data_IF_624111391891
#
_entry.id   IF_624111391891
#
_cell.length_a   1.000
_cell.length_b   1.000
_cell.length_c   1.000
_cell.angle_alpha   90.00
_cell.angle_beta   90.00
_cell.angle_gamma   90.00
#
_symmetry.space_group_name_H-M   'P 1'
#
loop_
_entity.id
_entity.type
_entity.pdbx_description
1 polymer ?
#
# COMPACT_ATOMS: atom_id res chain seq x y z
N UNK A 1 58.72 -52.06 -34.09
CA UNK A 1 58.90 -51.05 -32.95
C UNK A 1 57.78 -51.24 -31.99
N UNK A 2 58.23 -52.43 -30.46
CA UNK A 2 58.64 -51.82 -29.62
C UNK A 2 57.32 -51.56 -28.84
N UNK A 3 57.08 -51.44 -27.20
CA UNK A 3 57.64 -52.69 -26.58
C UNK A 3 56.63 -52.96 -25.14
N UNK A 4 55.80 -54.10 -25.12
CA UNK A 4 56.19 -54.77 -23.74
C UNK A 4 55.74 -54.00 -22.60
N UNK A 5 54.91 -54.42 -21.44
CA UNK A 5 55.43 -55.02 -20.72
C UNK A 5 53.46 -56.14 -20.08
N UNK A 6 53.17 -57.21 -19.95
CA UNK A 6 53.10 -58.08 -18.99
C UNK A 6 52.36 -57.50 -17.40
N UNK A 7 51.04 -57.71 -17.40
CA UNK A 7 50.91 -59.28 -16.26
C UNK A 7 50.84 -58.97 -14.53
N UNK A 8 49.81 -59.16 -14.02
CA UNK A 8 48.98 -60.63 -13.66
C UNK A 8 47.99 -60.16 -12.25
N UNK A 9 46.86 -61.13 -12.73
CA UNK A 9 46.73 -61.84 -11.69
C UNK A 9 46.19 -61.38 -10.77
N UNK A 10 44.88 -61.76 -10.23
CA UNK A 10 44.17 -63.29 -9.26
C UNK A 10 42.68 -62.14 -9.48
N UNK A 11 41.24 -62.86 -9.50
CA UNK A 11 40.49 -63.74 -9.22
C UNK A 11 39.99 -63.92 -7.50
N UNK A 12 38.46 -63.78 -7.28
CA UNK A 12 37.68 -64.43 -6.60
C UNK A 12 36.29 -64.02 -6.36
N UNK A 13 35.44 -64.45 -7.09
CA UNK A 13 34.94 -65.92 -6.64
C UNK A 13 33.24 -65.25 -5.58
N UNK A 14 32.11 -65.13 -6.11
CA UNK A 14 31.13 -65.89 -5.78
C UNK A 14 30.82 -65.72 -4.13
N UNK A 15 29.65 -65.35 -3.91
CA UNK A 15 28.04 -65.97 -4.34
C UNK A 15 27.19 -65.33 -3.67
N UNK A 16 25.68 -65.23 -4.11
CA UNK A 16 24.54 -65.44 -3.39
C UNK A 16 24.27 -65.90 -2.47
N UNK A 17 23.31 -64.96 -1.03
CA UNK A 17 22.06 -65.65 -0.84
C UNK A 17 20.83 -64.54 -0.51
N UNK A 18 20.02 -65.04 -1.26
CA UNK A 18 18.58 -64.29 -0.82
C UNK A 18 18.26 -65.16 0.84
N UNK A 19 17.52 -64.19 1.24
CA UNK A 19 15.94 -64.81 1.84
C UNK A 19 15.52 -64.14 3.35
N UNK A 20 14.33 -63.97 3.16
CA UNK A 20 13.07 -63.86 4.36
C UNK A 20 13.12 -61.90 4.87
N UNK A 21 12.27 -61.73 4.76
CA UNK A 21 11.02 -60.69 5.50
C UNK A 21 10.22 -61.42 6.93
N UNK A 22 9.82 -61.17 8.10
CA UNK A 22 8.29 -60.30 7.94
C UNK A 22 8.36 -59.04 8.75
N UNK A 23 7.76 -57.95 7.97
CA UNK A 23 6.60 -57.50 9.04
C UNK A 23 6.31 -57.34 10.58
N UNK A 24 6.58 -56.35 11.14
CA UNK A 24 5.27 -56.01 12.04
C UNK A 24 4.59 -54.26 11.98
N UNK A 25 3.47 -54.28 11.86
CA UNK A 25 2.89 -53.12 11.47
C UNK A 25 2.33 -52.67 12.92
N UNK A 26 2.97 -51.41 13.23
CA UNK A 26 2.21 -51.06 14.43
C UNK A 26 1.92 -49.52 14.33
N UNK A 27 -0.27 -49.81 14.36
CA UNK A 27 -0.90 -49.11 14.03
C UNK A 27 -1.47 -48.65 15.62
N UNK A 28 -1.39 -47.33 15.46
CA UNK A 28 -1.90 -46.54 16.67
C UNK A 28 -3.27 -45.96 16.39
N UNK A 29 -4.25 -46.73 16.53
CA UNK A 29 -5.72 -46.23 16.10
C UNK A 29 -5.91 -46.32 17.98
N UNK A 30 -7.10 -45.13 18.13
CA UNK A 30 -8.23 -44.36 19.30
C UNK A 30 -7.24 -43.86 20.50
N UNK A 31 -7.98 -43.25 20.81
CA UNK A 31 -9.04 -42.90 21.11
C UNK A 31 -9.67 -41.35 21.54
N UNK A 32 -11.05 -40.66 20.88
CA UNK A 32 -11.80 -39.88 21.14
C UNK A 32 -11.73 -39.76 22.75
N UNK A 33 -11.61 -38.25 22.85
CA UNK A 33 -12.37 -37.79 24.48
C UNK A 33 -12.39 -35.82 24.16
N UNK A 34 -13.66 -35.68 24.14
CA UNK A 34 -14.07 -34.16 24.20
C UNK A 34 -14.54 -34.36 25.49
N UNK A 35 -13.88 -33.51 26.10
CA UNK A 35 -14.59 -33.39 27.11
C UNK A 35 -15.64 -31.62 26.68
N UNK A 36 -16.72 -31.66 27.05
CA UNK A 36 -18.19 -31.10 27.79
C UNK A 36 -17.89 -29.46 27.93
N UNK A 37 -19.05 -28.95 27.34
CA UNK A 37 -19.51 -28.05 27.47
C UNK A 37 -19.61 -27.26 28.76
N UNK A 38 -19.20 -26.69 29.42
CA UNK A 38 -19.82 -26.06 30.42
C UNK A 38 -20.62 -24.52 29.55
N UNK A 39 -22.14 -24.68 30.09
CA UNK A 39 -22.85 -23.06 30.25
C UNK A 39 -23.37 -23.30 31.05
N UNK A 40 -23.04 -22.28 31.70
CA UNK A 40 -24.09 -21.58 32.78
C UNK A 40 -22.75 -20.48 33.33
N UNK A 41 -23.11 -18.72 33.24
CA UNK A 41 -24.33 -18.35 33.85
C UNK A 41 -24.59 -17.14 32.99
N UNK A 42 -26.28 -17.53 32.91
CA UNK A 42 -27.29 -16.46 33.19
C UNK A 42 -26.69 -15.31 34.03
N UNK A 43 -26.68 -14.36 34.22
CA UNK A 43 -27.00 -13.34 35.13
C UNK A 43 -27.99 -12.09 34.34
N UNK A 44 -29.36 -12.42 34.52
CA UNK A 44 -30.08 -11.21 33.77
C UNK A 44 -29.72 -10.30 35.03
N UNK A 45 -29.45 -9.10 34.44
CA UNK A 45 -30.13 -7.70 35.20
C UNK A 45 -30.57 -6.86 33.66
N UNK A 46 -31.81 -6.93 33.70
CA UNK A 46 -32.85 -5.62 34.15
C UNK A 46 -32.59 -4.40 33.91
N UNK A 47 -32.85 -4.05 32.63
CA UNK A 47 -33.76 -2.69 32.29
C UNK A 47 -35.09 -2.86 33.14
N UNK A 48 -36.08 -2.08 34.13
CA UNK A 48 -35.83 -0.51 33.22
C UNK A 48 -36.01 0.47 34.49
N UNK A 49 -36.38 1.89 33.95
CA UNK A 49 -37.31 2.61 33.77
C UNK A 49 -37.03 4.06 33.82
N UNK A 50 -37.19 4.90 32.65
CA UNK A 50 -38.11 6.34 33.05
C UNK A 50 -36.77 6.97 33.30
N UNK A 51 -36.29 7.83 31.92
CA UNK A 51 -36.49 9.14 31.84
C UNK A 51 -36.75 9.85 30.65
N UNK A 52 -38.12 10.36 30.77
CA UNK A 52 -38.11 10.93 29.69
C UNK A 52 -38.11 12.54 29.88
N UNK A 53 -37.67 13.04 29.08
CA UNK A 53 -37.33 14.62 29.00
C UNK A 53 -37.25 14.79 27.63
N UNK A 54 -37.89 15.53 26.97
CA UNK A 54 -38.71 16.31 25.73
C UNK A 54 -37.31 17.70 25.40
N UNK A 55 -36.90 17.48 24.31
CA UNK A 55 -36.94 18.74 23.36
C UNK A 55 -37.22 20.63 23.84
N UNK A 56 -35.85 20.62 23.42
CA UNK A 56 -35.88 21.78 23.15
C UNK A 56 -34.48 22.28 21.92
N UNK A 57 -34.36 22.20 20.53
CA UNK A 57 -33.90 23.47 20.08
C UNK A 57 -33.79 24.40 19.83
N UNK A 58 -32.68 24.98 19.89
CA UNK A 58 -31.98 26.16 19.42
C UNK A 58 -31.06 26.12 19.04
N UNK A 59 -30.56 26.49 18.24
CA UNK A 59 -29.44 27.17 16.84
C UNK A 59 -28.70 28.17 17.72
N UNK A 60 -27.51 28.31 17.85
CA UNK A 60 -27.30 29.67 17.68
C UNK A 60 -25.46 30.11 17.36
N UNK A 61 -25.49 30.52 16.63
CA UNK A 61 -23.97 31.22 15.84
C UNK A 61 -23.20 31.59 16.96
N UNK A 62 -22.22 31.91 16.40
CA UNK A 62 -21.02 32.38 17.50
C UNK A 62 -20.86 33.95 17.15
N UNK A 63 -21.31 34.76 18.02
CA UNK A 63 -21.44 36.10 17.05
C UNK A 63 -19.71 36.58 17.86
N UNK A 64 -19.13 37.29 16.77
CA UNK A 64 -17.88 37.88 17.47
C UNK A 64 -17.52 39.48 17.85
N UNK A 65 -17.54 39.47 18.97
CA UNK A 65 -17.01 41.11 19.54
C UNK A 65 -15.84 41.91 18.73
N UNK A 66 -16.72 42.90 18.53
CA UNK A 66 -15.84 44.05 18.23
C UNK A 66 -15.98 45.32 19.16
N UNK A 67 -14.97 45.99 19.85
CA UNK A 67 -15.52 46.86 20.97
C UNK A 67 -15.42 47.97 19.88
N UNK A 68 -16.79 49.21 20.15
CA UNK A 68 -17.24 50.13 19.73
C UNK A 68 -16.50 51.20 19.95
N UNK A 69 -15.08 51.86 19.44
CA UNK A 69 -14.82 53.42 19.57
C UNK A 69 -15.47 54.51 19.06
N UNK A 70 -15.75 55.11 19.39
CA UNK A 70 -16.45 56.39 19.13
C UNK A 70 -15.81 57.62 19.37
N UNK A 71 -15.10 57.97 18.54
CA UNK A 71 -14.57 59.50 18.75
C UNK A 71 -14.89 60.22 17.21
N UNK A 72 -15.99 60.93 17.29
CA UNK A 72 -16.40 61.84 16.20
C UNK A 72 -14.92 63.34 16.43
N UNK A 73 -14.83 63.23 14.89
CA UNK A 73 -14.37 64.93 14.42
C UNK A 73 -14.21 64.82 13.27
N UNK A 74 -14.90 65.77 12.81
CA UNK A 74 -15.42 66.43 11.56
C UNK A 74 -14.67 66.86 10.96
N UNK A 75 -14.24 66.12 9.79
CA UNK A 75 -13.55 66.58 8.19
C UNK A 75 -14.46 67.10 7.06
N UNK A 76 -14.23 68.23 6.34
CA UNK A 76 -14.96 68.18 5.53
C UNK A 76 -15.31 67.30 4.16
N UNK A 77 -16.60 67.09 3.87
CA UNK A 77 -17.14 66.64 2.55
C UNK A 77 -16.48 67.38 1.40
N UNK A 78 -15.56 66.15 0.56
CA UNK A 78 -15.25 66.89 -1.09
C UNK A 78 -15.76 66.02 -1.37
N UNK A 79 -16.73 66.65 -2.10
CA UNK A 79 -17.79 66.32 -3.18
C UNK A 79 -17.48 66.15 -4.24
N UNK A 80 -17.15 64.75 -4.12
CA UNK A 80 -16.42 64.21 -5.58
C UNK A 80 -17.81 63.59 -6.34
N UNK A 81 -18.16 64.51 -7.39
CA UNK A 81 -19.03 64.18 -8.23
C UNK A 81 -19.36 62.82 -8.78
N UNK A 82 -20.39 62.15 -8.62
CA UNK A 82 -20.92 60.74 -9.31
C UNK A 82 -20.39 61.07 -10.84
N UNK A 83 -19.53 61.02 -11.66
CA UNK A 83 -19.23 61.03 -12.62
C UNK A 83 -19.56 59.59 -13.26
N UNK A 84 -20.75 59.13 -13.62
CA UNK A 84 -20.93 57.88 -14.52
C UNK A 84 -20.93 56.75 -13.82
N UNK A 85 -21.86 56.09 -13.83
CA UNK A 85 -21.71 54.55 -13.77
C UNK A 85 -21.30 54.52 -15.09
N UNK A 86 -19.79 53.80 -15.36
CA UNK A 86 -19.47 53.10 -16.11
C UNK A 86 -20.40 52.07 -16.77
N UNK A 87 -21.01 51.78 -17.39
CA UNK A 87 -21.38 50.74 -18.09
C UNK A 87 -20.71 49.55 -18.57
N UNK A 88 -21.10 48.78 -16.83
CA UNK A 88 -20.43 47.45 -17.20
C UNK A 88 -20.16 46.92 -18.70
N UNK A 89 -18.99 46.99 -19.42
CA UNK A 89 -18.97 46.46 -20.94
C UNK A 89 -19.79 45.27 -20.67
N UNK A 90 -21.09 45.21 -21.27
CA UNK A 90 -21.33 44.16 -22.11
C UNK A 90 -20.51 43.40 -22.48
N UNK A 91 -19.94 42.28 -21.81
CA UNK A 91 -19.07 41.36 -22.84
C UNK A 91 -20.02 41.17 -24.19
N UNK A 92 -19.61 42.26 -25.09
CA UNK A 92 -20.42 40.88 -26.79
C UNK A 92 -19.14 39.89 -26.97
N UNK A 93 -19.29 39.11 -26.43
CA UNK A 93 -18.31 38.15 -27.07
C UNK A 93 -19.48 37.87 -28.16
N UNK A 94 -18.12 37.83 -29.31
CA UNK A 94 -18.82 37.97 -30.83
C UNK A 94 -19.13 36.49 -30.88
N UNK A 95 -19.98 36.18 -31.98
CA UNK A 95 -20.64 34.96 -32.03
C UNK A 95 -19.34 34.21 -32.21
N UNK A 96 -18.44 34.53 -33.12
CA UNK A 96 -16.94 33.85 -33.40
C UNK A 96 -16.48 33.11 -31.64
N UNK A 97 -16.48 34.10 -30.63
CA UNK A 97 -15.92 33.70 -29.61
C UNK A 97 -16.75 32.96 -28.82
N UNK A 98 -17.85 32.77 -29.05
CA UNK A 98 -18.68 32.13 -28.08
C UNK A 98 -18.98 30.79 -29.43
N UNK A 99 -18.44 30.14 -30.38
CA UNK A 99 -18.42 29.59 -31.07
C UNK A 99 -17.08 28.87 -30.70
N UNK A 100 -15.93 29.33 -30.41
CA UNK A 100 -14.92 29.21 -30.25
C UNK A 100 -14.41 28.60 -28.85
N UNK A 101 -15.89 28.85 -27.25
CA UNK A 101 -15.72 28.45 -26.51
C UNK A 101 -16.77 26.66 -26.59
N UNK A 102 -17.65 26.66 -27.66
CA UNK A 102 -18.20 25.89 -27.62
C UNK A 102 -17.57 24.77 -28.07
N UNK A 103 -16.34 24.80 -28.96
CA UNK A 103 -15.72 24.58 -30.01
C UNK A 103 -14.59 24.01 -29.02
N UNK A 104 -14.09 24.19 -28.17
CA UNK A 104 -13.15 23.72 -27.12
C UNK A 104 -13.57 23.50 -26.15
N UNK A 105 -14.98 23.60 -25.47
CA UNK A 105 -15.70 22.85 -25.12
C UNK A 105 -15.93 20.84 -25.24
N UNK A 106 -16.59 21.26 -26.40
CA UNK A 106 -16.65 19.74 -27.21
C UNK A 106 -15.21 19.20 -27.83
N UNK A 107 -13.96 19.84 -27.94
CA UNK A 107 -12.60 19.11 -28.04
C UNK A 107 -12.52 18.33 -26.41
N UNK A 108 -12.16 16.43 -27.08
CA UNK A 108 -12.10 15.96 -26.36
C UNK A 108 -11.15 15.99 -25.39
N UNK A 109 -11.57 15.77 -24.19
CA UNK A 109 -10.82 16.54 -23.42
C UNK A 109 -8.88 15.58 -23.48
N UNK A 110 -9.13 14.28 -23.63
CA UNK A 110 -7.68 14.09 -24.48
C UNK A 110 -6.98 14.89 -25.14
N UNK A 111 -7.15 15.66 -26.16
CA UNK A 111 -6.31 16.74 -26.27
C UNK A 111 -5.60 17.59 -25.96
N UNK A 112 -6.18 17.96 -24.51
CA UNK A 112 -5.76 19.19 -23.28
C UNK A 112 -5.16 18.34 -22.55
N UNK A 113 -5.32 17.47 -22.38
CA UNK A 113 -4.50 16.20 -21.82
C UNK A 113 -2.73 16.42 -22.19
N UNK A 114 -1.67 17.35 -21.89
CA UNK A 114 -0.07 16.96 -22.36
C UNK A 114 -0.19 15.42 -21.87
N UNK A 115 -0.36 14.80 -23.28
CA UNK A 115 0.38 13.54 -23.12
C UNK A 115 1.13 13.17 -21.72
N UNK A 116 1.16 12.75 -20.91
CA UNK A 116 2.28 12.81 -19.81
C UNK A 116 3.57 12.41 -20.82
N UNK A 117 4.62 13.75 -21.10
CA UNK A 117 5.90 13.14 -20.78
C UNK A 117 6.00 13.06 -19.55
N UNK A 118 5.77 12.15 -18.76
CA UNK A 118 6.19 10.97 -18.03
C UNK A 118 7.20 10.37 -18.29
N UNK A 119 8.75 11.07 -18.79
CA UNK A 119 9.54 9.88 -18.74
C UNK A 119 9.22 8.79 -18.03
N UNK A 120 9.32 7.96 -18.67
CA UNK A 120 9.17 6.27 -18.30
C UNK A 120 10.21 6.02 -17.43
N UNK A 121 10.65 7.04 -16.57
CA UNK A 121 11.59 6.92 -15.90
C UNK A 121 11.43 7.13 -14.53
N UNK A 122 10.24 7.46 -13.68
CA UNK A 122 9.81 7.52 -12.20
C UNK A 122 8.79 6.28 -12.01
N UNK A 123 8.47 5.29 -12.44
CA UNK A 123 7.89 4.54 -11.71
C UNK A 123 9.47 3.37 -11.31
N UNK A 124 8.75 3.53 -10.26
CA UNK A 124 9.95 2.58 -9.19
C UNK A 124 9.32 1.22 -9.81
N UNK A 125 10.45 0.26 -10.24
CA UNK A 125 10.56 -1.14 -9.69
C UNK A 125 9.73 -2.14 -8.88
N UNK A 126 8.54 -2.61 -9.45
CA UNK A 126 7.98 -2.82 -8.22
C UNK A 126 7.50 -4.52 -8.92
N UNK A 127 7.87 -4.97 -9.97
CA UNK A 127 8.23 -6.79 -10.29
C UNK A 127 9.17 -7.10 -11.24
N UNK A 128 10.13 -8.19 -10.52
CA UNK A 128 11.15 -8.83 -11.62
C UNK A 128 11.07 -9.64 -12.43
N UNK A 129 11.75 -9.63 -13.51
CA UNK A 129 11.26 -10.83 -14.69
C UNK A 129 11.60 -12.03 -14.22
N UNK A 130 10.60 -13.21 -14.06
CA UNK A 130 10.64 -14.19 -13.44
C UNK A 130 10.18 -14.73 -11.88
N UNK A 131 9.95 -13.44 -10.96
CA UNK A 131 9.49 -13.28 -9.58
C UNK A 131 7.86 -13.19 -9.40
N UNK A 132 6.92 -14.15 -9.30
CA UNK A 132 5.72 -14.25 -8.91
C UNK A 132 5.50 -13.61 -7.75
N UNK A 133 4.10 -12.82 -7.52
CA UNK A 133 3.26 -12.40 -6.78
C UNK A 133 2.59 -13.51 -5.89
N UNK A 134 3.44 -13.73 -4.37
CA UNK A 134 1.99 -14.81 -4.09
C UNK A 134 0.91 -14.97 -3.80
N UNK A 135 0.27 -15.86 -3.94
CA UNK A 135 -1.43 -16.22 -4.49
C UNK A 135 -2.04 -15.56 -3.09
N UNK A 136 -1.71 -15.40 -1.89
CA UNK A 136 -1.97 -14.86 -0.65
C UNK A 136 -2.18 -12.79 -1.24
N UNK A 137 -0.93 -12.91 -1.33
CA UNK A 137 -1.31 -11.40 -2.05
C UNK A 137 -2.34 -11.13 -3.27
N UNK A 138 -2.27 -11.51 -4.15
CA UNK A 138 -3.01 -11.93 -5.31
C UNK A 138 -4.98 -11.94 -4.67
N UNK A 139 -4.64 -13.03 -3.81
CA UNK A 139 -6.37 -12.93 -3.28
C UNK A 139 -6.52 -11.95 -2.83
N UNK A 140 -5.89 -11.27 -2.07
CA UNK A 140 -6.66 -10.08 -1.72
C UNK A 140 -6.72 -8.49 -2.39
N UNK A 141 -5.50 -8.54 -3.76
CA UNK A 141 -5.26 -7.56 -4.75
C UNK A 141 -7.13 -8.06 -5.49
N UNK A 142 -7.50 -8.72 -5.53
CA UNK A 142 -8.79 -8.93 -5.92
C UNK A 142 -9.97 -8.24 -4.95
N UNK A 143 -9.46 -7.93 -4.27
CA UNK A 143 -10.77 -7.37 -3.41
C UNK A 143 -11.20 -6.25 -3.37
N UNK A 144 -10.81 -5.48 -5.04
CA UNK A 144 -10.84 -3.84 -5.07
C UNK A 144 -10.68 -3.14 -3.77
N UNK A 145 -9.61 -3.20 -3.34
CA UNK A 145 -9.41 -2.36 -1.99
C UNK A 145 -8.82 -1.42 -2.65
N UNK A 146 -8.94 -0.02 -1.80
CA UNK A 146 -8.10 1.07 -2.41
C UNK A 146 -7.54 1.56 -1.00
N UNK A 147 -6.03 2.42 -1.16
CA UNK A 147 -5.41 2.77 -0.21
C UNK A 147 -5.91 4.63 -0.21
N UNK A 148 -6.78 4.90 0.86
CA UNK A 148 -7.16 5.80 0.99
C UNK A 148 -6.24 7.36 1.17
N UNK A 149 -5.98 8.25 0.07
CA UNK A 149 -5.28 9.38 0.42
C UNK A 149 -6.05 10.56 -0.46
N UNK A 150 -5.63 11.03 -1.02
CA UNK A 150 -6.14 12.70 -1.83
C UNK A 150 -6.30 12.18 -3.04
N UNK A 151 -5.79 10.81 -3.51
CA UNK A 151 -6.42 9.83 -4.83
C UNK A 151 -6.69 8.76 -4.94
N UNK A 152 -7.53 8.26 -3.82
CA UNK A 152 -7.42 7.08 -3.43
C UNK A 152 -7.08 5.96 -4.45
N UNK A 153 -5.67 5.29 -4.21
CA UNK A 153 -5.26 4.53 -5.43
C UNK A 153 -5.10 3.05 -5.01
N UNK A 154 -4.88 2.22 -6.01
CA UNK A 154 -4.94 0.90 -6.16
C UNK A 154 -3.92 0.13 -5.54
N UNK A 155 -4.15 -0.61 -4.55
CA UNK A 155 -3.03 -1.48 -4.25
C UNK A 155 -2.43 -2.41 -5.47
N UNK A 156 -0.93 -2.25 -5.27
CA UNK A 156 0.06 -3.43 -6.21
C UNK A 156 0.79 -4.27 -5.75
N UNK A 157 0.72 -5.26 -6.39
CA UNK A 157 1.66 -6.32 -5.83
C UNK A 157 3.22 -6.46 -6.40
N UNK A 158 4.11 -6.75 -5.62
CA UNK A 158 5.58 -6.51 -5.59
C UNK A 158 6.03 -7.57 -5.24
N UNK A 159 6.92 -8.06 -5.73
CA UNK A 159 7.56 -9.58 -6.20
C UNK A 159 9.40 -9.20 -6.59
N UNK A 160 10.00 -8.98 -6.01
CA UNK A 160 11.61 -8.82 -6.38
C UNK A 160 12.38 -9.45 -6.21
N UNK A 161 13.23 -9.79 -6.90
CA UNK A 161 15.08 -10.54 -6.61
C UNK A 161 15.66 -10.20 -5.67
N UNK A 162 15.51 -10.51 -4.22
CA UNK A 162 16.46 -10.46 -2.95
C UNK A 162 17.18 -11.47 -2.68
N UNK A 163 18.98 -10.80 -2.60
CA UNK A 163 19.60 -11.96 -1.37
C UNK A 163 19.49 -11.33 -0.03
N UNK A 164 19.05 -12.42 0.87
CA UNK A 164 18.82 -11.89 2.43
C UNK A 164 20.28 -12.11 3.03
N UNK A 165 21.69 -13.13 2.29
CA UNK A 165 22.84 -13.14 2.93
C UNK A 165 23.10 -13.27 4.18
N UNK A 166 21.83 -13.78 5.11
CA UNK A 166 21.59 -13.21 6.50
C UNK A 166 21.29 -12.01 6.88
N UNK A 167 21.13 -11.37 5.87
CA UNK A 167 20.49 -9.71 6.37
C UNK A 167 19.55 -9.55 7.13
N UNK A 168 18.18 -10.01 6.03
CA UNK A 168 17.11 -10.07 6.48
C UNK A 168 16.12 -9.36 5.49
N UNK A 169 15.40 -8.20 5.99
CA UNK A 169 14.67 -7.02 4.73
C UNK A 169 16.24 -6.35 4.93
N UNK A 170 15.74 -5.30 3.64
CA UNK A 170 16.76 -4.64 2.77
C UNK A 170 16.94 -3.36 3.55
N UNK A 171 18.09 -2.13 3.95
CA UNK A 171 17.48 -1.18 4.63
C UNK A 171 17.05 -0.05 3.12
N UNK A 172 17.00 1.15 3.97
CA UNK A 172 16.63 2.10 3.12
C UNK A 172 17.23 2.22 1.38
N UNK A 173 18.68 2.39 1.72
CA UNK A 173 19.55 2.14 0.47
C UNK A 173 19.17 1.46 -0.23
N UNK A 174 19.88 -0.15 0.08
CA UNK A 174 19.17 -1.28 -0.31
C UNK A 174 18.22 -1.26 -1.19
N UNK A 175 17.65 -1.05 -0.26
CA UNK A 175 15.38 -0.76 -0.92
C UNK A 175 15.49 0.07 -2.24
N UNK A 176 16.14 1.39 -2.01
CA UNK A 176 16.42 2.50 -3.14
C UNK A 176 17.07 1.97 -4.13
N UNK A 177 17.76 0.67 -4.41
CA UNK A 177 18.99 0.12 -5.03
C UNK A 177 18.02 -0.90 -6.30
N UNK A 178 17.33 -1.52 -4.94
CA UNK A 178 16.02 -2.71 -5.70
C UNK A 178 15.10 -1.84 -6.35
N UNK A 179 14.74 -0.42 -6.23
CA UNK A 179 13.54 -0.40 -6.82
C UNK A 179 13.69 0.36 -7.98
N UNK A 180 15.33 0.76 -8.40
CA UNK A 180 16.27 1.11 -9.54
C UNK A 180 15.82 3.37 -9.05
N UNK A 181 15.87 3.22 -7.91
CA UNK A 181 16.15 4.82 -7.64
C UNK A 181 17.30 5.29 -8.18
N UNK A 182 16.63 6.18 -8.86
CA UNK A 182 17.90 7.32 -9.71
C UNK A 182 19.03 7.90 -8.98
N UNK A 183 18.70 7.92 -7.91
CA UNK A 183 19.43 8.28 -6.41
C UNK A 183 19.02 7.47 -5.20
N UNK A 184 19.63 6.78 -5.34
CA UNK A 184 19.77 5.53 -3.76
C UNK A 184 20.31 6.50 -2.56
N UNK A 185 21.11 6.92 -2.39
CA UNK A 185 21.35 7.28 -1.44
C UNK A 185 20.42 8.81 -0.48
N UNK A 186 19.78 9.36 -1.63
CA UNK A 186 19.14 10.22 -1.62
C UNK A 186 17.74 10.20 -1.43
N UNK A 187 17.58 8.90 -1.91
CA UNK A 187 16.05 8.97 -2.14
C UNK A 187 15.05 8.64 -0.80
N UNK A 188 15.79 9.41 0.04
CA UNK A 188 14.44 10.09 1.30
C UNK A 188 13.56 8.73 2.07
N UNK A 189 14.01 7.68 1.90
CA UNK A 189 13.09 6.56 2.24
C UNK A 189 13.38 6.51 3.14
N UNK A 190 12.14 6.07 4.12
CA UNK A 190 11.58 5.92 5.57
C UNK A 190 11.13 4.68 5.88
N UNK A 191 11.54 4.48 7.03
CA UNK A 191 10.92 3.12 7.19
C UNK A 191 9.98 3.03 8.72
N UNK A 192 8.67 2.95 8.27
CA UNK A 192 7.91 2.90 9.11
C UNK A 192 7.25 1.48 9.75
N UNK A 193 6.77 1.61 11.07
CA UNK A 193 6.40 0.19 11.12
C UNK A 193 4.91 0.13 11.05
N UNK A 194 4.68 -1.22 10.19
CA UNK A 194 3.04 -1.31 10.08
C UNK A 194 2.26 -0.86 10.93
N UNK A 195 2.52 -0.89 11.92
CA UNK A 195 0.94 -0.33 13.29
C UNK A 195 1.10 1.40 12.92
N UNK A 196 2.40 1.88 12.94
CA UNK A 196 1.85 3.26 12.61
C UNK A 196 1.66 3.75 11.50
N UNK A 197 1.87 2.70 10.10
CA UNK A 197 1.45 3.01 8.85
C UNK A 197 -0.23 2.44 8.94
N UNK A 198 -0.21 1.79 9.49
CA UNK A 198 -1.76 1.23 10.03
C UNK A 198 -2.13 1.85 11.08
N UNK A 199 -2.53 2.98 11.47
CA UNK A 199 -3.00 2.83 12.77
C UNK A 199 -4.44 2.60 13.49
N UNK A 200 -5.41 2.99 12.28
CA UNK A 200 -6.90 2.82 12.16
C UNK A 200 -7.32 0.75 11.97
N UNK A 201 -6.27 0.03 11.56
CA UNK A 201 -6.12 -0.92 11.27
C UNK A 201 -7.26 -1.22 10.09
N UNK A 202 -7.43 -0.79 9.24
CA UNK A 202 -7.88 -0.92 7.72
C UNK A 202 -7.26 -1.49 7.07
N UNK A 203 -6.39 -2.15 6.94
CA UNK A 203 -5.23 -2.60 5.75
C UNK A 203 -4.73 -3.95 6.76
N UNK A 204 -5.52 -4.86 7.94
CA UNK A 204 -4.77 -5.67 8.52
C UNK A 204 -5.17 -7.17 7.22
N UNK A 205 -6.32 -7.38 6.47
CA UNK A 205 -5.95 -8.26 5.46
C UNK A 205 -5.01 -7.92 5.03
N UNK A 206 -4.36 -7.40 4.08
CA UNK A 206 -3.38 -6.79 3.32
C UNK A 206 -1.84 -7.53 4.57
N UNK A 207 -1.94 -6.69 5.41
CA UNK A 207 -0.76 -7.09 6.15
C UNK A 207 -0.57 -8.53 6.56
N UNK A 208 -1.86 -9.22 7.13
CA UNK A 208 -1.99 -10.83 7.08
C UNK A 208 -1.19 -11.73 5.80
N UNK A 209 -2.02 -10.91 4.95
CA UNK A 209 -1.66 -11.75 3.44
C UNK A 209 -0.21 -11.57 2.94
N UNK A 210 0.64 -10.29 3.28
CA UNK A 210 2.03 -10.21 3.29
C UNK A 210 2.54 -11.20 4.36
N UNK A 211 2.05 -11.37 5.45
CA UNK A 211 2.90 -11.68 6.45
C UNK A 211 2.71 -13.60 6.05
N UNK A 212 1.84 -14.18 5.68
CA UNK A 212 1.36 -15.34 5.18
C UNK A 212 2.60 -15.71 3.98
N UNK A 213 2.36 -14.81 2.76
CA UNK A 213 3.40 -14.40 2.22
C UNK A 213 4.96 -14.98 2.49
N UNK A 214 5.37 -13.99 3.36
CA UNK A 214 6.82 -14.60 4.17
C UNK A 214 6.57 -15.37 4.66
N UNK A 215 5.89 -16.58 5.56
CA UNK A 215 5.90 -17.40 6.31
C UNK A 215 5.89 -17.38 7.19
N UNK A 216 5.31 -16.09 7.87
CA UNK A 216 5.63 -15.42 9.47
C UNK A 216 6.93 -14.78 9.77
N UNK A 217 8.04 -14.19 8.34
CA UNK A 217 8.73 -13.68 8.58
C UNK A 217 8.28 -12.16 8.88
N UNK A 218 9.24 -10.75 9.60
CA UNK A 218 8.86 -9.58 9.42
C UNK A 218 8.87 -9.03 8.28
N UNK A 219 7.47 -7.97 8.87
CA UNK A 219 6.60 -6.94 7.55
C UNK A 219 7.72 -5.75 7.91
N UNK A 220 7.98 -5.18 7.03
CA UNK A 220 8.21 -4.07 6.89
C UNK A 220 7.61 -2.59 5.94
N UNK A 221 7.13 -1.84 6.31
CA UNK A 221 6.45 -0.71 5.30
C UNK A 221 7.86 0.27 5.15
N UNK A 222 7.88 0.76 3.38
CA UNK A 222 9.08 1.94 3.03
C UNK A 222 7.86 2.87 2.88
N UNK A 223 7.93 4.08 3.18
CA UNK A 223 7.85 5.37 2.69
C UNK A 223 8.97 5.89 1.40
N UNK A 224 8.52 5.94 0.41
CA UNK A 224 9.29 6.39 -0.94
C UNK A 224 8.69 7.60 -1.41
N UNK A 225 9.51 9.04 -1.38
CA UNK A 225 8.64 9.96 -1.90
C UNK A 225 9.38 9.79 -3.80
N UNK A 226 8.19 10.20 -4.34
CA UNK A 226 8.29 10.14 -5.71
C UNK A 226 8.29 11.59 -6.79
N UNK A 227 8.23 12.55 -5.65
CA UNK A 227 8.60 14.09 -5.74
C UNK A 227 7.11 15.14 -5.65
N UNK A 228 7.66 16.17 -5.35
CA UNK A 228 6.23 16.72 -4.78
C UNK A 228 5.39 16.19 -3.67
N UNK A 229 4.04 15.92 -4.08
CA UNK A 229 2.74 15.56 -3.30
C UNK A 229 2.82 13.96 -3.30
N UNK A 230 4.01 13.30 -3.75
CA UNK A 230 3.36 11.81 -4.41
C UNK A 230 4.89 11.24 -3.55
N UNK A 231 4.31 10.18 -2.62
CA UNK A 231 4.45 8.94 -2.38
C UNK A 231 4.15 7.69 -2.00
N UNK A 232 5.03 6.77 -2.57
CA UNK A 232 4.57 5.16 -2.60
C UNK A 232 5.20 4.43 -1.21
N UNK A 233 4.06 3.77 -0.75
CA UNK A 233 4.14 3.50 0.49
C UNK A 233 4.15 1.59 0.07
N UNK A 234 5.23 0.95 0.27
CA UNK A 234 5.56 -0.41 -0.07
C UNK A 234 5.77 -1.43 1.47
N UNK A 235 5.03 -2.21 1.15
CA UNK A 235 4.25 -2.69 2.68
C UNK A 235 5.18 -4.48 2.32
N UNK A 236 5.98 -4.67 3.03
CA UNK A 236 7.36 -5.85 2.45
C UNK A 236 7.53 -6.48 3.19
N UNK A 237 7.54 -8.70 3.00
CA UNK A 237 8.27 -9.66 3.67
C UNK A 237 9.15 -10.13 2.51
N UNK A 238 10.22 -10.74 3.10
CA UNK A 238 11.25 -11.64 2.79
C UNK A 238 10.50 -13.00 2.32
N UNK A 239 10.39 -13.67 1.19
CA UNK A 239 9.73 -15.40 0.84
C UNK A 239 11.35 -16.07 0.57
N UNK A 240 10.94 -17.45 1.17
CA UNK A 240 12.41 -17.99 0.98
C UNK A 240 13.70 -17.62 2.07
N UNK A 241 14.56 -17.64 1.82
CA UNK A 241 16.12 -17.58 3.00
C UNK A 241 17.26 -17.63 1.72
N UNK A 242 18.21 -16.88 2.54
CA UNK A 242 19.54 -16.48 1.74
C UNK A 242 19.44 -16.11 0.08
N UNK A 243 20.17 -17.07 -0.81
CA UNK A 243 20.27 -16.51 -1.81
C UNK A 243 18.96 -16.42 -3.31
N UNK A 244 18.17 -16.76 -2.71
CA UNK A 244 16.87 -17.77 -3.38
C UNK A 244 16.00 -16.58 -2.62
N UNK A 245 16.00 -15.72 -1.83
CA UNK A 245 15.06 -15.20 -0.93
C UNK A 245 14.51 -13.98 -2.24
N UNK A 246 13.32 -14.05 -1.93
CA UNK A 246 12.38 -13.00 -2.90
C UNK A 246 11.92 -11.67 -2.17
N UNK A 247 11.45 -10.64 -2.32
CA UNK A 247 10.99 -9.84 -1.45
C UNK A 247 9.68 -9.76 -2.44
N UNK A 248 8.52 -9.76 -1.36
CA UNK A 248 7.31 -10.03 -2.20
C UNK A 248 6.26 -8.97 -1.26
N UNK A 249 5.46 -8.46 -1.65
CA UNK A 249 4.67 -7.27 -1.18
C UNK A 249 3.67 -7.10 -1.82
N UNK A 250 2.98 -5.76 -1.42
CA UNK A 250 2.63 -4.64 -1.48
C UNK A 250 2.99 -3.21 -1.85
N UNK A 251 2.04 -2.77 -2.93
CA UNK A 251 2.53 -1.14 -2.97
C UNK A 251 1.10 -0.04 -2.96
N UNK A 252 1.22 0.94 -2.75
CA UNK A 252 0.17 1.81 -3.04
C UNK A 252 0.72 3.30 -3.19
N UNK A 253 0.31 3.78 -4.07
CA UNK A 253 0.56 5.40 -4.49
C UNK A 253 -0.22 6.40 -3.04
N UNK A 254 0.80 7.26 -2.84
CA UNK A 254 -0.53 8.20 -2.18
C UNK A 254 0.16 9.60 -2.57
N UNK A 255 -1.05 10.60 -2.45
CA UNK A 255 -1.07 12.30 -2.89
C UNK A 255 -1.47 12.75 -1.70
N UNK A 256 -0.42 13.39 -0.54
CA UNK A 256 -0.34 14.17 0.63
C UNK A 256 0.12 15.83 0.09
N UNK A 257 -1.02 16.33 0.39
CA UNK A 257 -1.14 18.18 -0.26
C UNK A 257 -1.08 18.59 1.36
#
# INVERSE_FOLDING_TARGET
MACIFRRTTLAATSSLNSLLSPSTSLTNRMKTTAPRTIYRNLHHRAFPTTARYTISSIASTPQSDFPSNNNFRARPRHRQSLSKFSSIPHLQMSDADYAAFLDKANQDPNEGYAKPTGNKSNEFKAQDQGVEVPKAIQDVLKQDKVYVSDADEPFVGVALAWDEAGKGLPDEVEFAQLIEHPDAENAGVELLDPVDWDSNGDYKDIFEAVRKAGKGNDVRVYKVPKGGVRTEYWLVTTDGKGKQAKLVGVKALSIES
#
